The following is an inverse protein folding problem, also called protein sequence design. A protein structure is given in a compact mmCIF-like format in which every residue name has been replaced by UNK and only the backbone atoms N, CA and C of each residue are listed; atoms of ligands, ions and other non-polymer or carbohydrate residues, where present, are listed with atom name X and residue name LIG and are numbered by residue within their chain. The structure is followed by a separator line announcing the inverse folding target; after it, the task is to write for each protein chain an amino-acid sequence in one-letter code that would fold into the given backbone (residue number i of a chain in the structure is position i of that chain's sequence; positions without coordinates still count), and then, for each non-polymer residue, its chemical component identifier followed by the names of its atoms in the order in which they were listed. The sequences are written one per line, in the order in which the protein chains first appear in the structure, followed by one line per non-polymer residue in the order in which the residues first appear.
data_IF_600051498704
#
_entry.id   IF_600051498704
#
_cell.length_a   1.000
_cell.length_b   1.000
_cell.length_c   1.000
_cell.angle_alpha   90.00
_cell.angle_beta   90.00
_cell.angle_gamma   90.00
#
_symmetry.space_group_name_H-M   'P 1'
#
loop_
_entity.id
_entity.type
_entity.pdbx_description
1 polymer ?
#
# COMPACT_ATOMS: atom_id res chain seq x y z
N UNK A 1 11.47 37.49 46.28
CA UNK A 1 11.66 37.73 44.77
C UNK A 1 11.37 36.36 44.46
N UNK A 2 10.17 35.73 44.26
CA UNK A 2 9.86 33.73 44.18
C UNK A 2 10.06 33.95 42.71
N UNK A 3 10.92 33.11 42.42
CA UNK A 3 10.68 32.67 41.04
C UNK A 3 10.44 31.54 40.96
N UNK A 4 9.18 32.14 40.03
CA UNK A 4 8.28 31.27 39.82
C UNK A 4 8.89 30.14 38.19
N UNK A 5 8.82 28.81 38.58
CA UNK A 5 8.98 28.02 37.56
C UNK A 5 8.17 27.44 36.38
N UNK A 6 8.42 28.30 35.43
CA UNK A 6 7.81 27.98 34.20
C UNK A 6 7.72 26.46 33.46
N UNK A 7 7.34 25.93 33.55
CA UNK A 7 7.07 23.99 32.70
C UNK A 7 6.74 24.02 32.08
N UNK A 8 7.74 24.24 31.01
CA UNK A 8 7.33 24.42 29.51
C UNK A 8 6.84 23.27 29.03
N UNK A 9 5.88 22.56 29.19
CA UNK A 9 5.56 21.35 28.21
C UNK A 9 5.11 21.43 26.67
N UNK A 10 6.60 20.17 26.61
CA UNK A 10 6.87 20.20 25.07
C UNK A 10 5.47 19.07 24.47
N UNK A 11 4.81 19.52 23.99
CA UNK A 11 3.98 18.43 23.40
C UNK A 11 4.75 18.33 22.07
N UNK A 12 5.28 17.18 21.77
CA UNK A 12 5.91 16.56 20.92
C UNK A 12 4.17 16.53 19.76
N UNK A 13 4.41 17.65 18.89
CA UNK A 13 3.42 17.52 17.70
C UNK A 13 3.49 16.11 17.15
N UNK A 14 3.25 15.21 17.12
CA UNK A 14 3.38 13.60 16.03
C UNK A 14 2.48 14.27 14.78
N UNK A 15 3.90 14.94 14.08
CA UNK A 15 3.48 15.24 12.49
C UNK A 15 3.57 13.60 12.26
N UNK A 16 2.22 13.32 11.10
CA UNK A 16 1.71 12.32 10.69
C UNK A 16 2.89 11.87 10.01
N UNK A 17 3.43 10.85 10.67
CA UNK A 17 4.88 10.76 9.91
C UNK A 17 4.62 10.27 8.78
N UNK A 18 4.91 10.11 7.42
CA UNK A 18 4.39 10.06 6.27
C UNK A 18 4.61 8.86 5.72
N UNK A 19 3.55 8.46 5.62
CA UNK A 19 3.57 6.84 5.38
C UNK A 19 4.58 6.41 4.17
N UNK A 20 5.50 7.61 3.66
CA UNK A 20 6.12 7.89 2.25
C UNK A 20 7.37 7.75 2.61
N UNK A 21 7.77 7.90 3.83
CA UNK A 21 9.20 7.67 4.39
C UNK A 21 9.41 6.36 5.05
N UNK A 22 8.43 5.31 4.99
CA UNK A 22 8.75 4.48 6.17
C UNK A 22 8.47 3.25 4.88
N UNK A 23 8.52 3.60 4.28
CA UNK A 23 8.49 2.02 2.60
C UNK A 23 9.63 2.01 2.35
N UNK A 24 10.40 1.32 1.67
CA UNK A 24 11.81 1.35 1.13
C UNK A 24 11.59 2.58 -0.34
N UNK A 25 12.93 2.25 -0.75
CA UNK A 25 13.01 3.78 -2.12
C UNK A 25 12.83 2.63 -3.20
N UNK A 26 13.04 1.42 -3.10
CA UNK A 26 12.63 0.68 -4.55
C UNK A 26 10.98 0.38 -4.63
N UNK A 27 10.25 0.75 -3.50
CA UNK A 27 8.72 0.70 -3.80
C UNK A 27 7.89 2.35 -3.85
N UNK A 28 8.65 2.54 -3.01
CA UNK A 28 8.40 4.22 -3.12
C UNK A 28 9.01 5.27 -2.81
N UNK A 29 9.50 6.51 -3.64
CA UNK A 29 10.00 7.17 -3.85
C UNK A 29 9.79 8.51 -3.57
N UNK A 30 9.30 8.21 -1.93
CA UNK A 30 8.89 9.89 -1.02
C UNK A 30 7.62 9.65 -1.37
N UNK A 31 6.79 9.80 -2.56
CA UNK A 31 5.78 10.14 -3.34
C UNK A 31 4.73 9.39 -4.03
N UNK A 32 5.01 8.09 -4.30
CA UNK A 32 4.36 6.86 -4.84
C UNK A 32 3.72 6.20 -4.09
N UNK A 33 3.11 6.78 -2.42
CA UNK A 33 2.37 5.55 -1.57
C UNK A 33 1.40 6.45 -1.33
N UNK A 34 0.65 5.52 -1.27
CA UNK A 34 -0.85 6.40 -0.38
C UNK A 34 -1.34 4.87 0.11
N UNK A 35 -2.09 5.60 1.52
CA UNK A 35 -3.02 4.58 1.65
C UNK A 35 -4.25 4.23 1.07
N UNK A 36 -4.32 2.78 0.97
CA UNK A 36 -5.97 2.07 0.17
C UNK A 36 -7.27 2.59 0.54
N UNK A 37 -7.47 3.60 -0.28
CA UNK A 37 -9.25 3.86 -0.08
C UNK A 37 -10.23 2.84 -0.40
N UNK A 38 -10.21 2.34 -1.11
CA UNK A 38 -10.81 1.14 -1.91
C UNK A 38 -10.52 -0.19 -2.18
N UNK A 39 -10.99 -1.49 -1.93
CA UNK A 39 -10.60 -2.41 -2.56
C UNK A 39 -11.36 -3.60 -3.26
N UNK A 40 -11.92 -3.54 -4.53
CA UNK A 40 -12.72 -4.60 -4.92
C UNK A 40 -12.16 -6.07 -5.57
N UNK A 41 -12.97 -7.17 -5.03
CA UNK A 41 -11.87 -8.36 -5.53
C UNK A 41 -12.54 -8.59 -7.03
N UNK A 42 -11.43 -8.66 -8.00
CA UNK A 42 -12.05 -9.27 -9.34
C UNK A 42 -11.90 -10.97 -9.41
N UNK A 43 -13.60 -11.29 -9.93
CA UNK A 43 -13.59 -12.46 -10.37
C UNK A 43 -12.08 -13.12 -10.86
N UNK A 44 -11.97 -14.42 -10.20
CA UNK A 44 -10.89 -15.31 -10.54
C UNK A 44 -10.81 -15.96 -12.13
N UNK A 45 -9.64 -16.26 -12.85
CA UNK A 45 -9.75 -16.43 -14.07
C UNK A 45 -10.98 -18.00 -14.67
N UNK A 46 -11.65 -17.76 -15.22
CA UNK A 46 -12.33 -18.84 -16.09
C UNK A 46 -11.89 -20.07 -15.80
N UNK A 47 -12.68 -20.92 -15.14
CA UNK A 47 -11.78 -22.58 -15.27
C UNK A 47 -11.45 -22.96 -16.52
N UNK A 48 -10.86 -22.00 -17.60
CA UNK A 48 -10.25 -22.17 -18.30
C UNK A 48 -8.78 -22.88 -18.33
N UNK A 49 -8.81 -21.40 -16.91
CA UNK A 49 -7.02 -21.35 -16.23
C UNK A 49 -6.40 -22.43 -15.52
N UNK A 50 -7.39 -24.01 -15.65
CA UNK A 50 -7.58 -24.71 -14.77
C UNK A 50 -6.32 -25.35 -15.62
N UNK A 51 -6.17 -25.36 -16.38
CA UNK A 51 -5.21 -26.10 -17.72
C UNK A 51 -3.28 -25.64 -17.80
N UNK A 52 -3.39 -24.46 -16.79
CA UNK A 52 -2.01 -24.17 -16.19
C UNK A 52 -1.68 -24.37 -15.36
N UNK A 53 -0.02 -24.59 -15.15
CA UNK A 53 0.46 -25.47 -14.12
C UNK A 53 0.43 -24.95 -12.58
N UNK A 54 0.32 -25.80 -11.86
CA UNK A 54 -0.13 -24.98 -10.91
C UNK A 54 0.80 -24.24 -9.87
N UNK A 55 1.59 -23.99 -10.66
CA UNK A 55 2.87 -23.47 -9.84
C UNK A 55 3.09 -21.77 -9.42
N UNK A 56 1.80 -21.38 -9.84
CA UNK A 56 1.81 -19.75 -9.87
C UNK A 56 0.34 -19.43 -9.07
N UNK A 57 -0.25 -20.36 -8.33
CA UNK A 57 -1.60 -20.44 -7.74
C UNK A 57 -1.48 -19.78 -6.35
N UNK A 58 -0.93 -18.73 -5.93
CA UNK A 58 -0.71 -18.10 -4.45
C UNK A 58 -2.29 -17.31 -4.91
N UNK A 59 -3.18 -18.14 -3.81
CA UNK A 59 -4.73 -18.13 -4.26
C UNK A 59 -5.27 -17.07 -4.02
N UNK A 60 -4.85 -15.56 -3.90
CA UNK A 60 -5.04 -14.43 -3.47
C UNK A 60 -5.81 -14.15 -4.99
N UNK A 61 -7.36 -13.78 -5.08
CA UNK A 61 -8.12 -13.37 -5.94
C UNK A 61 -7.26 -12.10 -6.34
N UNK A 62 -7.27 -11.51 -7.73
CA UNK A 62 -6.92 -10.21 -8.61
C UNK A 62 -7.53 -8.92 -7.76
N UNK A 63 -7.19 -7.98 -7.83
CA UNK A 63 -8.17 -6.99 -6.64
C UNK A 63 -7.61 -5.65 -7.52
N UNK A 64 -8.84 -4.84 -7.66
CA UNK A 64 -8.78 -3.81 -8.32
C UNK A 64 -8.86 -2.81 -6.83
N UNK A 65 -7.59 -1.73 -6.76
CA UNK A 65 -7.40 -0.82 -5.74
C UNK A 65 -7.33 0.41 -6.09
N UNK A 66 -7.70 1.39 -4.84
CA UNK A 66 -7.95 2.55 -5.29
C UNK A 66 -7.29 3.42 -4.18
N UNK A 67 -6.63 4.17 -4.99
CA UNK A 67 -5.91 5.26 -3.82
C UNK A 67 -6.29 6.60 -4.11
N UNK A 68 -5.51 7.61 -3.41
CA UNK A 68 -5.63 9.17 -4.03
C UNK A 68 -4.67 9.34 -5.43
N UNK A 69 -4.17 8.81 -5.37
CA UNK A 69 -3.30 8.39 -7.45
C UNK A 69 -4.13 8.11 -7.94
N UNK A 70 -5.13 7.69 -8.14
CA UNK A 70 -5.94 6.44 -9.07
C UNK A 70 -5.98 4.94 -8.50
N UNK A 71 -7.01 4.32 -9.51
CA UNK A 71 -6.87 2.71 -9.62
C UNK A 71 -6.17 2.05 -10.34
N UNK A 72 -5.37 0.83 -9.97
CA UNK A 72 -4.49 -0.15 -10.80
C UNK A 72 -5.22 -1.63 -10.00
N UNK A 73 -4.63 -2.38 -10.65
CA UNK A 73 -4.84 -3.53 -10.80
C UNK A 73 -3.82 -4.47 -9.84
N UNK A 74 -3.98 -5.18 -9.02
CA UNK A 74 -3.20 -6.11 -8.27
C UNK A 74 -3.30 -7.73 -8.65
N UNK A 75 -2.44 -8.05 -9.40
CA UNK A 75 -2.69 -9.56 -10.01
C UNK A 75 -2.98 -10.56 -8.21
N UNK A 76 -3.28 -11.66 -8.62
CA UNK A 76 -3.15 -12.53 -7.76
C UNK A 76 -1.84 -13.01 -7.23
N UNK A 77 -1.47 -13.24 -8.61
CA UNK A 77 0.20 -13.38 -7.83
C UNK A 77 1.25 -12.57 -7.65
N UNK A 78 1.25 -11.38 -7.18
CA UNK A 78 1.57 -10.23 -7.37
C UNK A 78 2.09 -10.55 -5.68
N UNK A 79 3.56 -9.92 -5.62
CA UNK A 79 4.46 -10.10 -4.07
C UNK A 79 3.52 -9.28 -3.44
N UNK A 80 3.28 -9.56 -2.19
CA UNK A 80 2.68 -8.54 -1.33
C UNK A 80 4.01 -8.76 -0.20
N UNK A 81 3.22 -7.31 0.34
CA UNK A 81 4.52 -6.81 1.62
C UNK A 81 3.79 -6.52 2.85
N UNK A 82 4.41 -6.96 3.93
CA UNK A 82 3.57 -6.46 5.21
C UNK A 82 4.02 -4.57 5.54
N UNK A 83 2.35 -4.26 5.66
CA UNK A 83 2.01 -3.11 6.22
C UNK A 83 2.56 -2.46 7.50
N UNK A 84 3.77 -1.28 7.92
CA UNK A 84 4.15 -0.94 9.09
C UNK A 84 2.98 -0.44 10.19
N UNK A 85 1.98 0.05 9.56
CA UNK A 85 0.71 0.89 10.31
C UNK A 85 -0.80 -0.18 10.40
N UNK A 86 -0.71 -1.29 10.56
CA UNK A 86 -2.08 -2.36 9.82
C UNK A 86 -3.15 -1.78 8.71
N UNK A 87 -2.65 -0.94 8.06
CA UNK A 87 -3.18 -0.38 6.93
C UNK A 87 -3.12 -0.79 5.48
N UNK A 88 -3.80 -1.01 4.46
CA UNK A 88 -2.80 -1.29 2.96
C UNK A 88 -2.58 0.00 2.55
N UNK A 89 -1.66 0.04 1.64
CA UNK A 89 -1.14 0.89 0.67
C UNK A 89 -0.41 0.17 -0.35
N UNK A 90 -1.10 1.24 -1.58
CA UNK A 90 -0.30 0.78 -2.93
C UNK A 90 0.89 1.77 -3.19
N UNK A 91 1.50 1.46 -3.38
CA UNK A 91 2.81 2.82 -4.68
C UNK A 91 2.36 2.24 -5.79
N UNK A 92 2.24 3.37 -6.32
CA UNK A 92 1.47 3.24 -8.16
C UNK A 92 2.17 4.88 -8.78
N UNK A 93 2.56 4.51 -9.94
CA UNK A 93 3.34 5.84 -10.68
C UNK A 93 2.52 5.82 -12.29
N UNK A 94 2.26 6.77 -13.31
CA UNK A 94 1.61 7.01 -14.26
C UNK A 94 2.92 6.08 -15.04
N UNK A 95 1.86 5.05 -15.97
CA UNK A 95 2.40 4.53 -16.71
C UNK A 95 2.68 4.92 -18.25
N UNK A 96 2.92 4.27 -19.46
CA UNK A 96 2.47 4.72 -20.68
C UNK A 96 1.11 4.91 -21.32
N UNK A 97 0.64 5.74 -21.70
CA UNK A 97 -0.91 6.43 -21.64
C UNK A 97 -1.43 6.65 -20.65
N UNK A 98 -1.24 7.45 -20.02
CA UNK A 98 -2.05 7.35 -18.60
C UNK A 98 -2.48 6.58 -17.51
N UNK A 99 -2.02 5.78 -17.80
CA UNK A 99 -2.64 4.29 -16.85
C UNK A 99 -1.71 4.18 -15.33
N UNK A 100 -2.17 4.28 -14.73
CA UNK A 100 -1.29 3.90 -13.14
C UNK A 100 -0.64 2.63 -13.25
N UNK A 101 0.44 2.64 -12.94
CA UNK A 101 1.43 1.31 -12.67
C UNK A 101 1.63 0.80 -11.10
N UNK A 102 1.21 -0.40 -11.02
CA UNK A 102 1.58 -0.96 -9.71
C UNK A 102 3.44 -1.48 -9.62
N UNK A 103 3.63 -0.29 -8.38
CA UNK A 103 5.08 -0.67 -7.68
C UNK A 103 5.12 -2.15 -6.73
N UNK A 104 4.67 -1.39 -5.83
CA UNK A 104 4.46 -2.79 -5.06
C UNK A 104 2.79 -2.47 -4.01
N UNK A 105 2.54 -3.49 -3.11
CA UNK A 105 1.67 -3.66 -2.45
C UNK A 105 1.88 -4.15 -1.03
N UNK A 106 1.68 -3.23 0.20
CA UNK A 106 1.64 -3.33 1.74
C UNK A 106 0.19 -3.58 1.91
N UNK A 107 0.40 -4.91 2.59
CA UNK A 107 -1.07 -5.75 3.20
C UNK A 107 -0.87 -6.02 4.83
N UNK A 108 -1.76 -5.22 5.17
CA UNK A 108 -1.80 -5.50 7.01
C UNK A 108 -1.48 -6.98 7.23
N UNK A 109 -0.33 -7.15 8.31
CA UNK A 109 0.13 -8.08 9.14
C UNK A 109 -1.36 -9.44 9.31
N UNK A 110 -1.15 -10.45 9.09
CA UNK A 110 -1.49 -11.72 9.38
C UNK A 110 -1.73 -12.46 10.99
N UNK A 111 -2.94 -11.99 11.45
CA UNK A 111 -3.49 -11.96 12.65
C UNK A 111 -3.46 -13.47 12.80
#
# INVERSE_FOLDING_TARGET
MSKKWFLAAILAAATPAAAHDWYPMECCHAMDCAPVEKVEMLPGPPMASMLSTPAQADSLGAMLVTTRHGSVVVPGNFPRRESKDNQMHACMRPGQGGSMRLICIFMPPAI
#
